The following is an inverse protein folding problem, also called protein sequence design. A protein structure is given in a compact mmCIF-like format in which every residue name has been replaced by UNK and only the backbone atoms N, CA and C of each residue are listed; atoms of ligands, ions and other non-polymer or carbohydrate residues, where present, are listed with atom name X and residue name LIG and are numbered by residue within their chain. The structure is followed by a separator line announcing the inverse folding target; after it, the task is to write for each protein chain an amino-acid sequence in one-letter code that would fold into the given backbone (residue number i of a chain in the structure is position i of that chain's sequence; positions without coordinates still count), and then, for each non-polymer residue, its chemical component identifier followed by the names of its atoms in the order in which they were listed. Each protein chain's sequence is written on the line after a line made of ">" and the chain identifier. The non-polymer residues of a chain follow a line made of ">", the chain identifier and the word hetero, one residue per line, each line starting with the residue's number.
data_IF_016270196107
#
_entry.id   IF_016270196107
#
_cell.length_a   1.000
_cell.length_b   1.000
_cell.length_c   1.000
_cell.angle_alpha   90.00
_cell.angle_beta   90.00
_cell.angle_gamma   90.00
#
_symmetry.space_group_name_H-M   'P 1'
#
loop_
_entity.id
_entity.type
_entity.pdbx_description
1 polymer ?
#
# COMPACT_ATOMS: atom_id res chain seq x y z
N UNK A 1 -23.20 6.87 -10.27
CA UNK A 1 -22.00 7.78 -11.49
C UNK A 1 -20.57 6.96 -11.61
N UNK A 2 -20.64 6.28 -12.88
CA UNK A 2 -19.14 5.51 -13.21
C UNK A 2 -18.24 6.63 -13.48
N UNK A 3 -17.15 5.85 -12.76
CA UNK A 3 -16.03 6.79 -12.58
C UNK A 3 -15.39 6.14 -13.75
N UNK A 4 -15.15 6.97 -15.40
CA UNK A 4 -14.83 6.53 -16.29
C UNK A 4 -13.41 6.45 -15.65
N UNK A 5 -12.92 5.44 -16.11
CA UNK A 5 -11.02 5.18 -16.44
C UNK A 5 -11.12 5.88 -17.48
N UNK A 6 -10.05 6.73 -17.57
CA UNK A 6 -9.63 7.72 -18.49
C UNK A 6 -8.44 7.20 -18.81
N UNK A 7 -8.14 6.34 -20.23
CA UNK A 7 -7.76 5.36 -20.57
C UNK A 7 -6.45 5.70 -21.26
N UNK A 8 -6.58 6.94 -21.57
CA UNK A 8 -5.55 8.10 -21.87
C UNK A 8 -4.75 8.50 -21.22
N UNK A 9 -4.31 8.18 -20.08
CA UNK A 9 -3.19 8.41 -19.24
C UNK A 9 -2.15 7.61 -19.36
N UNK A 10 -0.77 7.90 -19.10
CA UNK A 10 0.65 7.25 -19.58
C UNK A 10 0.51 6.38 -17.95
N UNK A 11 0.57 5.32 -17.76
CA UNK A 11 0.90 4.99 -16.39
C UNK A 11 1.83 5.89 -15.82
N UNK A 12 1.43 5.43 -14.37
CA UNK A 12 2.75 6.37 -13.96
C UNK A 12 3.79 5.04 -13.16
N UNK A 13 3.41 3.64 -12.88
CA UNK A 13 4.31 2.88 -12.64
C UNK A 13 3.86 2.14 -13.93
N UNK A 14 4.88 1.22 -14.43
CA UNK A 14 5.21 0.41 -15.15
C UNK A 14 6.31 -0.81 -14.77
N UNK A 15 5.94 -2.06 -14.44
CA UNK A 15 6.59 -3.15 -13.86
C UNK A 15 6.86 -4.12 -15.23
N UNK A 16 7.61 -4.49 -15.73
CA UNK A 16 7.93 -5.10 -16.68
C UNK A 16 9.07 -6.18 -16.30
N UNK A 17 8.38 -7.53 -16.38
CA UNK A 17 9.35 -8.80 -16.11
C UNK A 17 10.05 -9.30 -14.80
N UNK A 18 9.91 -8.45 -13.96
CA UNK A 18 9.98 -8.30 -12.80
C UNK A 18 10.11 -9.70 -12.10
N UNK A 19 11.64 -10.15 -11.96
CA UNK A 19 12.13 -10.95 -11.23
C UNK A 19 12.78 -10.93 -9.93
N UNK A 20 12.40 -12.18 -9.09
CA UNK A 20 13.44 -11.87 -7.70
C UNK A 20 13.82 -13.21 -7.33
N UNK A 21 14.77 -13.36 -6.73
CA UNK A 21 15.52 -14.65 -6.53
C UNK A 21 16.48 -14.30 -5.06
N UNK A 22 15.97 -14.91 -4.13
CA UNK A 22 17.42 -15.22 -2.87
C UNK A 22 17.74 -16.22 -2.60
N UNK A 23 19.73 -16.33 -3.01
CA UNK A 23 19.69 -17.48 -3.44
C UNK A 23 19.47 -18.45 -4.21
N UNK A 24 19.33 -19.10 -4.06
CA UNK A 24 18.25 -20.59 -5.29
C UNK A 24 17.26 -20.73 -4.96
N UNK A 25 16.47 -19.41 -4.49
CA UNK A 25 14.73 -19.66 -3.92
C UNK A 25 14.62 -18.26 -4.82
N UNK A 26 13.36 -19.19 -6.04
CA UNK A 26 12.99 -18.00 -6.66
C UNK A 26 11.40 -17.13 -6.17
N UNK A 27 11.60 -16.36 -5.78
CA UNK A 27 10.11 -16.08 -4.96
C UNK A 27 9.42 -14.67 -6.48
N UNK A 28 10.06 -13.84 -7.47
CA UNK A 28 9.18 -13.70 -8.17
C UNK A 28 9.66 -14.05 -9.12
N UNK A 29 9.02 -14.29 -10.52
CA UNK A 29 9.00 -15.24 -11.23
C UNK A 29 9.37 -14.40 -12.78
N UNK A 30 7.75 -13.95 -12.91
CA UNK A 30 7.70 -13.02 -14.15
C UNK A 30 6.51 -11.74 -13.46
N UNK A 31 6.52 -11.07 -13.01
CA UNK A 31 5.54 -9.90 -12.76
C UNK A 31 5.85 -8.90 -14.11
N UNK A 32 4.24 -8.93 -14.66
CA UNK A 32 4.03 -7.14 -15.20
C UNK A 32 3.25 -6.73 -15.04
N UNK A 33 3.24 -5.38 -15.06
CA UNK A 33 1.77 -4.47 -13.84
C UNK A 33 1.92 -3.45 -14.46
N UNK A 34 0.54 -2.48 -14.85
CA UNK A 34 1.12 -1.19 -14.87
C UNK A 34 0.33 -0.59 -14.14
N UNK A 35 0.43 0.42 -13.14
CA UNK A 35 -0.66 1.69 -12.49
C UNK A 35 -0.58 2.96 -13.00
N UNK A 36 -2.26 3.29 -13.39
CA UNK A 36 -2.69 4.73 -13.71
C UNK A 36 -2.79 5.64 -12.69
N UNK A 37 -2.12 6.58 -12.55
CA UNK A 37 -2.96 7.55 -12.17
C UNK A 37 -4.42 7.47 -11.66
N UNK A 38 -4.44 7.49 -10.05
CA UNK A 38 -5.63 7.69 -9.28
C UNK A 38 -6.23 6.34 -9.22
N UNK A 39 -5.61 5.36 -10.00
CA UNK A 39 -5.81 4.02 -9.81
C UNK A 39 -5.52 3.34 -8.22
N UNK A 40 -6.47 2.10 -7.73
CA UNK A 40 -6.28 1.40 -6.90
C UNK A 40 -6.35 0.50 -6.63
N UNK A 41 -4.87 -0.50 -7.00
CA UNK A 41 -5.18 -1.70 -7.08
C UNK A 41 -4.51 -2.62 -5.44
N UNK A 42 -5.97 -3.41 -5.55
CA UNK A 42 -4.93 -4.38 -4.50
C UNK A 42 -4.33 -5.72 -4.91
N UNK A 43 -3.67 -6.10 -4.12
CA UNK A 43 -3.27 -7.13 -4.11
C UNK A 43 -2.96 -8.24 -2.71
N UNK A 44 -4.05 -9.78 -3.53
CA UNK A 44 -4.30 -10.79 -2.53
C UNK A 44 -3.40 -11.90 -2.96
N UNK A 45 -3.29 -12.66 -1.86
CA UNK A 45 -3.36 -14.35 -2.36
C UNK A 45 -2.75 -14.64 -0.99
N UNK A 46 -1.74 -15.98 -1.11
CA UNK A 46 -1.62 -16.71 0.28
C UNK A 46 -0.27 -15.81 0.70
N UNK A 47 0.01 -16.48 1.67
CA UNK A 47 1.29 -16.43 2.71
C UNK A 47 2.56 -16.52 1.83
N UNK A 48 3.54 -15.86 1.88
CA UNK A 48 4.94 -16.49 0.67
C UNK A 48 4.73 -16.56 -0.86
N UNK A 49 3.03 -15.91 -1.34
CA UNK A 49 3.19 -15.90 -2.80
C UNK A 49 3.96 -14.57 -3.03
N UNK A 50 5.03 -13.90 -2.69
CA UNK A 50 5.42 -13.01 -2.88
C UNK A 50 4.74 -11.74 -3.04
N UNK A 51 4.17 -11.33 -2.50
CA UNK A 51 3.20 -9.59 -2.77
C UNK A 51 4.26 -8.96 -2.29
N UNK A 52 4.99 -9.36 -0.64
CA UNK A 52 5.59 -8.10 -0.18
C UNK A 52 7.20 -8.07 -0.98
N UNK A 53 7.25 -8.64 -1.41
CA UNK A 53 8.83 -8.77 -1.92
C UNK A 53 8.53 -8.12 -3.37
N UNK A 54 7.43 -8.21 -4.01
CA UNK A 54 6.90 -7.63 -5.26
C UNK A 54 6.72 -5.99 -4.96
N UNK A 55 6.28 -5.60 -3.98
CA UNK A 55 5.83 -4.06 -3.40
C UNK A 55 7.23 -3.86 -3.21
N UNK A 56 8.40 -4.35 -2.10
CA UNK A 56 9.78 -3.61 -1.98
C UNK A 56 10.91 -4.03 -3.15
N UNK A 57 10.49 -4.81 -4.26
CA UNK A 57 11.15 -4.75 -5.41
C UNK A 57 10.41 -3.28 -6.17
N UNK A 58 9.59 -2.81 -6.04
CA UNK A 58 8.68 -1.31 -6.70
C UNK A 58 9.25 -0.33 -6.22
N UNK A 59 9.48 -0.35 -5.14
CA UNK A 59 10.56 0.72 -4.32
C UNK A 59 11.54 0.29 -3.99
N UNK A 60 12.63 -0.83 -5.05
CA UNK A 60 13.90 -0.91 -4.92
C UNK A 60 14.09 -1.05 -3.34
N UNK A 61 13.48 -1.06 -2.51
CA UNK A 61 14.07 -1.74 -1.15
C UNK A 61 15.15 -2.75 -1.09
N UNK A 62 13.94 -4.00 -2.04
CA UNK A 62 15.06 -4.99 -3.04
C UNK A 62 14.76 -4.77 -4.55
N UNK A 63 16.23 -4.93 -4.96
CA UNK A 63 16.50 -4.95 -5.64
C UNK A 63 16.04 -5.90 -6.70
N UNK A 64 15.54 -5.94 -7.95
CA UNK A 64 15.49 -6.84 -8.76
C UNK A 64 16.22 -7.70 -9.19
N UNK A 65 16.37 -8.87 -9.44
CA UNK A 65 17.57 -9.46 -10.28
C UNK A 65 17.18 -9.98 -12.00
N UNK A 66 16.12 -9.48 -12.34
CA UNK A 66 15.73 -9.21 -13.62
C UNK A 66 14.43 -8.52 -13.87
N UNK A 67 14.52 -7.57 -14.91
CA UNK A 67 12.90 -7.25 -15.14
C UNK A 67 13.36 -5.16 -14.92
N UNK A 68 12.23 -4.99 -15.39
CA UNK A 68 12.44 -3.01 -15.61
C UNK A 68 11.44 -2.61 -14.38
N UNK A 69 11.79 -1.44 -13.98
CA UNK A 69 10.28 -0.77 -13.67
C UNK A 69 10.54 0.95 -13.97
N UNK A 70 9.25 1.58 -14.38
CA UNK A 70 9.52 2.57 -14.65
C UNK A 70 8.51 3.45 -13.77
N UNK A 71 8.95 4.81 -13.70
CA UNK A 71 8.02 5.78 -12.79
C UNK A 71 7.95 6.89 -14.17
N UNK A 72 6.76 6.94 -14.64
CA UNK A 72 6.21 8.25 -15.64
C UNK A 72 7.41 8.28 -16.74
N UNK A 73 7.53 6.49 -17.46
CA UNK A 73 8.25 6.38 -18.50
C UNK A 73 10.02 6.37 -17.92
N UNK A 74 10.09 6.71 -16.84
CA UNK A 74 11.65 7.05 -16.55
C UNK A 74 12.24 5.65 -15.84
N UNK A 75 13.10 4.58 -16.07
CA UNK A 75 13.72 3.61 -15.75
C UNK A 75 14.08 3.81 -14.16
N UNK A 76 13.77 3.66 -13.31
CA UNK A 76 14.28 3.30 -12.25
C UNK A 76 15.36 2.17 -11.88
N UNK A 77 15.42 1.32 -12.60
CA UNK A 77 16.32 0.28 -12.17
C UNK A 77 17.53 0.63 -13.09
N UNK A 78 17.26 1.47 -14.52
CA UNK A 78 18.91 1.58 -14.75
C UNK A 78 19.21 2.96 -14.41
N UNK A 79 19.12 3.63 -12.82
CA UNK A 79 19.17 4.65 -12.40
C UNK A 79 19.02 6.22 -12.96
N UNK A 80 18.06 6.24 -14.09
CA UNK A 80 17.70 7.53 -14.15
C UNK A 80 16.95 8.35 -13.89
N UNK A 81 16.38 8.01 -12.62
CA UNK A 81 15.97 8.94 -11.68
C UNK A 81 17.05 8.86 -10.25
N UNK A 82 17.27 9.42 -9.23
CA UNK A 82 17.70 9.34 -7.93
C UNK A 82 16.71 8.88 -7.28
N UNK A 83 17.41 7.80 -6.44
CA UNK A 83 16.32 7.12 -5.42
C UNK A 83 15.77 7.69 -4.78
N UNK A 84 16.44 8.46 -3.71
CA UNK A 84 15.50 9.29 -2.84
C UNK A 84 14.44 10.48 -3.51
N UNK A 85 14.36 11.03 -4.71
CA UNK A 85 13.61 11.41 -5.22
C UNK A 85 12.35 10.70 -5.86
N UNK A 86 12.69 9.96 -6.32
CA UNK A 86 12.00 8.47 -6.41
C UNK A 86 11.24 8.21 -5.20
N UNK A 87 11.55 7.55 -4.20
CA UNK A 87 10.96 7.37 -2.84
C UNK A 87 9.94 8.53 -2.30
N UNK A 88 10.86 9.48 -2.53
CA UNK A 88 9.76 10.64 -2.36
C UNK A 88 8.50 11.03 -2.80
N UNK A 89 8.15 10.46 -4.33
CA UNK A 89 7.00 10.55 -5.21
C UNK A 89 6.27 8.85 -4.97
N UNK A 90 7.01 7.63 -4.70
CA UNK A 90 6.58 6.55 -4.44
C UNK A 90 6.97 6.26 -3.33
N UNK A 91 6.04 6.87 -2.10
CA UNK A 91 6.07 6.62 -0.75
C UNK A 91 5.59 4.98 -0.47
N UNK A 92 5.84 4.66 0.96
CA UNK A 92 6.03 3.04 1.54
C UNK A 92 5.42 3.41 2.83
N UNK A 93 4.20 2.90 3.24
CA UNK A 93 3.57 2.16 4.42
C UNK A 93 3.58 0.52 4.48
N UNK A 94 4.83 0.16 5.92
CA UNK A 94 5.15 -0.68 6.31
C UNK A 94 4.00 -1.09 7.06
N UNK A 95 3.90 -2.84 6.73
CA UNK A 95 3.04 -3.84 8.40
C UNK A 95 3.47 -3.16 9.62
N UNK A 96 4.96 -3.03 10.11
CA UNK A 96 5.92 -1.76 11.18
C UNK A 96 5.76 -0.91 10.80
N UNK A 97 5.51 -0.40 11.59
CA UNK A 97 5.10 1.35 11.49
C UNK A 97 6.50 1.98 11.06
N UNK A 98 7.67 1.83 11.57
CA UNK A 98 8.62 2.10 11.11
C UNK A 98 8.96 3.57 11.14
N UNK A 99 8.23 4.07 12.90
CA UNK A 99 8.26 5.27 13.35
C UNK A 99 9.18 5.62 13.96
N UNK A 100 9.79 6.74 13.98
CA UNK A 100 11.11 7.21 14.49
C UNK A 100 10.98 7.31 16.02
N UNK A 101 11.38 6.43 17.26
CA UNK A 101 11.06 6.52 18.19
C UNK A 101 11.71 7.30 19.38
N UNK A 102 12.28 7.98 18.41
CA UNK A 102 13.14 9.28 19.45
C UNK A 102 12.48 10.51 19.04
N UNK A 103 11.73 10.49 18.34
CA UNK A 103 10.95 11.62 17.96
C UNK A 103 9.24 11.70 17.89
N UNK A 104 9.05 12.52 18.53
CA UNK A 104 7.52 12.99 18.62
C UNK A 104 6.57 12.79 17.60
N UNK A 105 5.08 12.72 17.38
CA UNK A 105 4.42 12.27 16.19
C UNK A 105 4.78 13.52 14.93
N UNK A 106 4.85 14.70 15.52
CA UNK A 106 4.76 15.74 14.82
C UNK A 106 6.24 16.06 13.63
N UNK A 107 7.38 15.67 14.43
CA UNK A 107 8.66 15.18 14.24
C UNK A 107 8.72 14.34 13.02
N UNK A 108 7.92 13.21 13.48
CA UNK A 108 8.68 12.11 12.49
C UNK A 108 7.90 12.43 10.93
N UNK A 109 7.05 13.18 11.27
CA UNK A 109 6.02 14.13 9.90
C UNK A 109 7.16 14.97 9.14
N UNK A 110 7.74 16.17 10.17
CA UNK A 110 8.47 17.33 9.03
C UNK A 110 9.96 17.03 9.37
N UNK A 111 10.86 16.13 9.98
CA UNK A 111 12.06 15.52 9.62
C UNK A 111 12.01 15.17 8.04
N UNK A 112 11.60 14.20 7.27
CA UNK A 112 11.84 13.58 6.05
C UNK A 112 11.68 14.62 4.76
N UNK A 113 10.41 15.78 5.04
CA UNK A 113 10.28 16.85 4.55
C UNK A 113 11.49 18.22 4.36
N UNK A 114 12.26 18.17 5.50
CA UNK A 114 13.14 19.26 5.41
C UNK A 114 14.25 18.71 4.89
N UNK A 115 14.73 17.02 4.89
CA UNK A 115 16.07 16.04 4.96
C UNK A 115 15.98 16.01 3.05
N UNK A 116 14.99 15.78 2.81
CA UNK A 116 14.45 15.31 1.29
C UNK A 116 14.25 15.93 0.54
N UNK A 117 12.96 16.91 0.66
CA UNK A 117 12.52 18.01 0.02
C UNK A 117 12.74 19.37 0.46
N UNK A 118 13.92 19.77 0.71
CA UNK A 118 14.22 20.44 1.27
C UNK A 118 13.54 22.17 1.71
N UNK A 119 11.93 21.41 2.37
CA UNK A 119 11.18 22.30 3.06
C UNK A 119 11.64 23.47 3.83
N UNK A 120 11.04 24.12 4.20
CA UNK A 120 11.61 25.33 5.55
C UNK A 120 10.67 24.68 6.68
N UNK A 121 11.34 24.84 7.71
CA UNK A 121 10.43 24.11 9.17
C UNK A 121 8.96 24.45 9.12
N UNK A 122 8.63 25.83 9.21
CA UNK A 122 7.39 26.75 8.86
C UNK A 122 6.72 25.56 8.12
N UNK A 123 7.00 25.70 7.11
CA UNK A 123 6.32 24.53 5.72
C UNK A 123 6.13 22.91 5.87
N UNK A 124 7.22 22.93 6.44
CA UNK A 124 6.76 21.25 7.03
C UNK A 124 6.26 21.07 7.75
N UNK A 125 5.97 21.85 9.17
CA UNK A 125 5.23 21.96 10.18
C UNK A 125 3.86 22.27 9.52
N UNK A 126 3.72 23.36 8.83
CA UNK A 126 2.19 23.58 8.57
C UNK A 126 1.32 22.24 7.71
N UNK A 127 2.45 21.79 6.77
CA UNK A 127 2.22 20.39 5.91
C UNK A 127 1.97 19.05 6.67
N UNK A 128 2.59 18.76 7.53
CA UNK A 128 2.89 18.12 9.13
C UNK A 128 1.74 17.99 9.19
N UNK A 129 1.20 19.35 9.78
CA UNK A 129 -0.02 19.20 10.99
C UNK A 129 -1.02 19.03 9.88
N UNK A 130 -1.67 19.38 8.51
CA UNK A 130 -2.33 18.96 7.97
C UNK A 130 -3.01 17.53 7.48
N UNK A 131 -2.13 16.82 7.53
CA UNK A 131 -1.72 15.29 7.41
C UNK A 131 -2.21 14.70 8.57
N UNK A 132 -1.76 15.06 9.44
CA UNK A 132 -1.86 14.45 11.03
C UNK A 132 -3.48 14.91 11.41
N UNK A 133 -4.13 15.73 10.80
CA UNK A 133 -5.40 16.49 10.80
C UNK A 133 -6.51 15.38 10.24
N UNK A 134 -5.78 15.07 9.10
CA UNK A 134 -6.54 14.04 8.09
C UNK A 134 -6.55 12.77 8.63
N UNK A 135 -5.76 12.45 9.29
CA UNK A 135 -5.77 10.69 9.79
C UNK A 135 -6.05 10.92 11.02
N UNK A 136 -6.52 11.72 11.90
CA UNK A 136 -7.17 12.10 12.93
C UNK A 136 -6.17 11.94 14.15
N UNK A 137 -5.11 12.29 13.62
CA UNK A 137 -4.01 12.27 14.96
C UNK A 137 -3.42 13.88 15.43
N UNK A 138 -4.16 15.20 14.99
CA UNK A 138 -3.97 16.07 15.26
C UNK A 138 -3.53 16.40 16.97
N UNK A 139 -4.40 15.65 17.95
CA UNK A 139 -4.12 15.89 19.70
C UNK A 139 -2.83 15.69 19.90
N UNK A 140 -2.42 14.23 19.00
CA UNK A 140 -1.00 13.53 19.56
C UNK A 140 0.06 14.08 18.99
N UNK A 141 0.54 15.08 18.66
CA UNK A 141 1.50 15.85 17.81
C UNK A 141 2.76 15.96 18.59
N UNK A 142 2.78 15.86 19.97
CA UNK A 142 3.81 15.77 21.00
C UNK A 142 4.00 14.45 21.97
N UNK A 143 3.34 13.36 20.87
CA UNK A 143 3.16 12.01 21.69
C UNK A 143 4.65 10.92 21.07
N UNK A 144 5.20 10.49 21.92
CA UNK A 144 6.06 9.79 21.46
C UNK A 144 5.54 8.57 20.25
N UNK A 145 6.06 7.67 19.88
CA UNK A 145 5.57 6.33 19.13
C UNK A 145 5.24 5.52 20.30
N UNK A 146 6.12 5.28 21.40
CA UNK A 146 6.06 4.26 22.63
C UNK A 146 4.30 4.59 23.46
N UNK A 147 4.05 5.92 23.27
CA UNK A 147 2.90 6.45 23.79
C UNK A 147 1.32 5.79 22.64
N UNK A 148 1.67 5.53 22.01
CA UNK A 148 0.59 4.91 20.91
C UNK A 148 -0.18 4.11 21.05
N UNK A 149 -1.08 3.53 20.95
CA UNK A 149 -1.62 2.34 20.04
C UNK A 149 -0.81 1.97 18.69
N UNK A 150 -1.47 0.89 18.38
CA UNK A 150 -0.74 0.18 16.79
C UNK A 150 -1.30 0.88 16.03
N UNK A 151 -3.03 1.08 15.78
CA UNK A 151 -3.64 1.68 14.81
C UNK A 151 -3.31 3.47 14.84
N UNK A 152 -2.98 3.83 16.13
CA UNK A 152 -2.42 5.71 15.98
C UNK A 152 -1.32 5.65 15.09
N UNK A 153 -0.55 4.50 16.27
CA UNK A 153 1.11 4.28 14.79
C UNK A 153 0.91 3.73 13.41
N UNK A 154 0.21 3.25 13.17
CA UNK A 154 0.11 3.26 11.73
C UNK A 154 -0.71 4.45 11.09
N UNK A 155 -1.66 5.48 11.55
CA UNK A 155 -2.04 6.60 11.18
C UNK A 155 -1.18 7.59 10.96
N UNK A 156 -0.28 7.65 12.11
CA UNK A 156 0.84 8.43 11.77
C UNK A 156 2.27 8.00 10.64
N UNK A 157 2.19 7.06 10.61
CA UNK A 157 2.73 6.12 9.36
C UNK A 157 2.14 6.69 7.94
N UNK A 158 1.61 6.46 8.06
CA UNK A 158 0.19 7.15 6.81
C UNK A 158 0.54 8.50 6.60
N UNK A 159 0.15 9.52 7.85
CA UNK A 159 0.50 10.74 7.69
C UNK A 159 1.89 11.04 7.27
N UNK A 160 2.99 10.75 7.81
CA UNK A 160 4.17 10.76 7.37
C UNK A 160 4.52 10.49 6.19
N UNK A 161 3.87 9.65 5.08
CA UNK A 161 3.94 9.09 4.01
C UNK A 161 3.35 10.09 2.91
N UNK A 162 2.24 10.69 3.47
CA UNK A 162 1.73 11.56 2.66
C UNK A 162 2.36 13.19 2.78
N UNK A 163 2.99 13.73 4.00
CA UNK A 163 3.64 14.77 3.88
C UNK A 163 4.27 15.14 3.08
N UNK A 164 5.34 13.78 2.63
CA UNK A 164 6.05 13.88 1.72
C UNK A 164 5.53 13.78 -0.23
N UNK A 165 4.23 14.16 -0.23
CA UNK A 165 3.14 14.54 -1.14
C UNK A 165 3.24 13.50 -2.02
N UNK A 166 3.38 12.35 -2.06
CA UNK A 166 3.92 11.13 -3.17
C UNK A 166 2.77 11.14 -3.89
N UNK A 167 3.22 10.76 -5.50
CA UNK A 167 2.23 10.34 -6.42
C UNK A 167 1.79 9.13 -6.43
N UNK A 168 2.53 8.19 -5.46
CA UNK A 168 1.89 6.92 -5.53
C UNK A 168 1.81 6.43 -4.29
N UNK A 169 1.13 5.85 -3.23
CA UNK A 169 1.58 4.88 -1.84
C UNK A 169 1.58 3.56 -2.15
N UNK A 170 2.44 2.91 -1.76
CA UNK A 170 2.39 1.13 -1.56
C UNK A 170 2.30 0.96 0.03
N UNK A 171 1.30 0.22 0.02
CA UNK A 171 0.88 -0.59 1.34
C UNK A 171 1.41 -2.01 1.84
N UNK A 172 1.87 -2.58 2.34
CA UNK A 172 2.37 -3.59 2.81
C UNK A 172 1.45 -4.28 3.86
N UNK A 173 0.98 -4.84 3.92
CA UNK A 173 -0.41 -5.25 4.78
C UNK A 173 -0.36 -3.94 6.14
N UNK A 174 -0.91 -3.14 5.71
CA UNK A 174 -1.15 -1.99 6.81
C UNK A 174 -1.78 -2.23 8.13
N UNK A 175 -2.81 -3.49 8.25
CA UNK A 175 -3.50 -3.54 9.18
C UNK A 175 -2.73 -4.98 9.94
N UNK A 176 -2.23 -5.81 9.60
CA UNK A 176 -1.35 -6.91 9.88
C UNK A 176 -0.71 -7.16 11.37
N UNK A 177 -0.56 -5.63 11.74
CA UNK A 177 0.12 -5.98 13.11
C UNK A 177 -0.25 -5.00 14.18
N UNK A 178 -1.94 -5.24 13.86
CA UNK A 178 -3.06 -4.22 14.79
C UNK A 178 -4.28 -5.17 15.25
N UNK A 179 -4.32 -5.14 16.52
CA UNK A 179 -5.38 -5.35 17.10
C UNK A 179 -6.75 -5.27 16.46
N UNK A 180 -7.93 -6.27 16.39
CA UNK A 180 -8.91 -6.22 15.45
C UNK A 180 -9.85 -4.97 15.68
N UNK A 181 -10.12 -4.84 16.77
CA UNK A 181 -10.60 -3.12 17.34
C UNK A 181 -9.90 -2.01 16.86
N UNK A 182 -8.78 -1.86 16.06
CA UNK A 182 -7.89 -0.76 15.51
C UNK A 182 -7.73 -0.88 14.11
N UNK A 183 -8.27 -2.32 13.41
CA UNK A 183 -8.17 -2.09 11.97
C UNK A 183 -9.12 -1.16 11.40
N UNK A 184 -10.56 -1.00 11.80
CA UNK A 184 -11.15 -0.45 10.63
C UNK A 184 -10.94 0.84 10.82
N UNK A 185 -10.12 1.79 11.78
CA UNK A 185 -9.84 3.12 11.84
C UNK A 185 -8.77 3.69 10.79
N UNK A 186 -8.18 2.21 10.43
CA UNK A 186 -7.09 2.47 9.65
C UNK A 186 -7.43 2.41 8.04
N UNK A 187 -8.50 1.34 8.11
CA UNK A 187 -9.18 1.49 6.87
C UNK A 187 -10.00 2.11 6.21
N UNK A 188 -10.77 3.10 6.92
CA UNK A 188 -11.37 4.21 7.00
C UNK A 188 -10.97 5.41 6.42
N UNK A 189 -9.28 5.59 7.23
CA UNK A 189 -8.09 6.20 6.28
C UNK A 189 -7.77 6.17 5.13
N UNK A 190 -7.54 4.51 4.61
CA UNK A 190 -7.36 4.03 3.54
C UNK A 190 -8.35 4.24 2.34
N UNK A 191 -10.06 4.60 2.49
CA UNK A 191 -11.20 4.56 1.48
C UNK A 191 -10.86 6.09 1.24
N UNK A 192 -10.79 7.01 2.41
CA UNK A 192 -10.77 8.56 2.51
C UNK A 192 -9.52 9.00 1.61
N UNK A 193 -7.88 8.03 1.57
CA UNK A 193 -7.42 8.56 0.32
C UNK A 193 -7.50 7.91 -1.00
N UNK A 194 -8.38 6.57 -1.15
CA UNK A 194 -9.33 6.42 -2.71
C UNK A 194 -9.75 7.15 -2.90
N UNK A 195 -10.90 7.73 -2.21
CA UNK A 195 -12.27 8.55 -2.13
C UNK A 195 -11.57 10.25 -3.00
N UNK A 196 -10.14 9.96 -2.46
CA UNK A 196 -9.46 11.45 -2.81
C UNK A 196 -8.33 11.51 -4.08
N UNK A 197 -8.54 10.01 -4.58
CA UNK A 197 -8.17 10.37 -6.07
C UNK A 197 -6.38 9.85 -5.68
N UNK A 198 -5.98 9.11 -4.69
CA UNK A 198 -4.99 9.22 -4.56
C UNK A 198 -4.59 7.57 -5.31
N UNK A 199 -3.32 7.40 -5.62
CA UNK A 199 -3.01 6.21 -6.43
C UNK A 199 -2.37 4.95 -5.92
N UNK A 200 -2.84 4.07 -5.43
CA UNK A 200 -2.22 3.05 -4.36
C UNK A 200 -2.28 1.10 -4.86
N UNK A 201 -1.17 0.91 -4.31
CA UNK A 201 -0.87 -0.71 -4.97
C UNK A 201 -0.67 -1.25 -3.01
N UNK A 202 -2.00 -1.62 -2.85
CA UNK A 202 -1.95 -2.09 -1.28
C UNK A 202 -2.35 -3.79 -1.53
N UNK A 203 -1.15 -4.21 -0.82
CA UNK A 203 -1.11 -5.87 0.20
C UNK A 203 -1.88 -5.81 1.10
N UNK A 204 -3.08 -6.73 1.04
CA UNK A 204 -3.49 -6.23 2.00
C UNK A 204 -4.35 -8.36 2.12
N UNK A 205 -5.17 -8.53 3.47
CA UNK A 205 -6.03 -9.59 3.94
C UNK A 205 -7.24 -9.45 4.35
N UNK A 206 -7.05 -8.09 4.33
CA UNK A 206 -8.78 -7.70 4.32
C UNK A 206 -9.42 -7.76 2.93
N UNK A 207 -10.09 -8.89 2.76
CA UNK A 207 -10.68 -8.53 1.51
C UNK A 207 -12.00 -8.43 1.31
N UNK A 208 -12.97 -7.96 2.42
CA UNK A 208 -13.88 -6.60 1.99
C UNK A 208 -13.50 -5.57 1.87
N UNK A 209 -12.48 -4.73 2.59
CA UNK A 209 -11.86 -3.88 2.06
C UNK A 209 -11.32 -3.80 0.51
N UNK A 210 -10.52 -4.20 0.18
CA UNK A 210 -10.03 -4.69 -1.11
C UNK A 210 -11.39 -5.03 -2.31
N UNK A 211 -12.34 -5.35 -1.80
CA UNK A 211 -13.58 -5.60 -2.73
C UNK A 211 -14.41 -3.76 -2.93
N UNK A 212 -14.14 -3.52 -1.94
CA UNK A 212 -14.90 -2.11 -1.77
C UNK A 212 -14.20 -0.78 -2.46
N UNK A 213 -13.23 -0.66 -2.41
CA UNK A 213 -11.87 0.38 -2.71
C UNK A 213 -10.96 0.11 -4.07
N UNK A 214 -11.03 -1.02 -4.55
CA UNK A 214 -10.05 -1.36 -5.32
C UNK A 214 -11.10 -1.27 -6.72
N UNK A 215 -10.23 -0.44 -7.82
CA UNK A 215 -11.30 -0.35 -9.07
C UNK A 215 -10.28 -1.84 -9.81
N UNK A 216 -9.17 -2.57 -9.31
CA UNK A 216 -8.12 -3.66 -9.51
C UNK A 216 -8.22 -4.48 -8.70
N UNK A 217 -8.29 -6.08 -8.64
CA UNK A 217 -7.69 -6.50 -8.13
C UNK A 217 -6.52 -7.77 -8.49
N UNK A 218 -5.37 -7.76 -7.76
CA UNK A 218 -4.67 -8.56 -8.53
C UNK A 218 -4.29 -9.96 -7.34
N UNK A 219 -4.52 -11.46 -7.73
CA UNK A 219 -4.24 -12.78 -7.25
C UNK A 219 -3.02 -12.97 -7.24
N UNK A 220 -1.72 -13.17 -6.65
CA UNK A 220 -0.51 -13.65 -7.05
C UNK A 220 -0.76 -14.77 -6.26
N UNK A 221 -0.15 -15.77 -6.97
CA UNK A 221 0.05 -17.16 -6.32
C UNK A 221 1.30 -17.80 -6.98
N UNK A 222 1.95 -18.68 -6.02
CA UNK A 222 3.44 -18.71 -6.55
C UNK A 222 4.66 -18.28 -7.72
N UNK A 223 4.45 -17.19 -6.87
CA UNK A 223 5.72 -15.80 -7.56
C UNK A 223 5.09 -15.01 -8.89
N UNK A 224 3.78 -15.56 -9.36
CA UNK A 224 3.24 -14.79 -10.60
C UNK A 224 1.97 -14.25 -10.27
N UNK A 225 1.57 -13.14 -11.07
CA UNK A 225 0.02 -13.00 -11.26
C UNK A 225 -0.76 -14.34 -12.18
N UNK A 226 -2.00 -15.03 -11.14
CA UNK A 226 -2.68 -15.74 -11.92
C UNK A 226 -3.44 -15.38 -12.26
N UNK A 227 -4.47 -13.71 -11.98
CA UNK A 227 -5.49 -13.97 -12.01
C UNK A 227 -5.39 -12.34 -11.83
N UNK A 228 -5.95 -11.58 -12.94
CA UNK A 228 -6.27 -9.97 -12.70
C UNK A 228 -7.55 -9.60 -12.96
N UNK A 229 -7.98 -8.50 -12.61
CA UNK A 229 -9.27 -8.17 -12.65
C UNK A 229 -10.08 -6.84 -12.10
N UNK A 230 -11.11 -6.61 -12.21
CA UNK A 230 -11.84 -5.87 -11.32
C UNK A 230 -12.50 -6.48 -10.29
N UNK A 231 -12.45 -5.46 -8.92
CA UNK A 231 -12.76 -6.19 -7.88
C UNK A 231 -14.32 -6.98 -8.10
N UNK A 232 -15.31 -6.57 -8.65
CA UNK A 232 -16.60 -7.02 -8.79
C UNK A 232 -16.09 -8.17 -9.49
N UNK A 233 -15.59 -8.65 -10.77
CA UNK A 233 -15.35 -9.69 -11.24
C UNK A 233 -14.90 -10.81 -10.55
N UNK A 234 -13.03 -10.11 -9.82
CA UNK A 234 -12.24 -11.46 -9.07
C UNK A 234 -13.21 -11.93 -8.06
N UNK A 235 -14.14 -11.11 -7.28
CA UNK A 235 -14.63 -11.72 -5.66
C UNK A 235 -15.87 -11.81 -6.30
N UNK A 236 -16.48 -12.14 -7.23
CA UNK A 236 -18.00 -12.98 -7.73
C UNK A 236 -18.14 -13.94 -8.24
N UNK A 237 -16.68 -13.94 -9.50
CA UNK A 237 -16.91 -14.94 -10.48
C UNK A 237 -15.14 -15.12 -10.97
N UNK A 238 -14.53 -15.67 -9.70
CA UNK A 238 -12.95 -16.02 -10.07
C UNK A 238 -13.35 -17.36 -10.91
N UNK A 239 -12.36 -17.30 -11.88
CA UNK A 239 -11.95 -18.06 -13.29
C UNK A 239 -10.92 -19.10 -12.74
N UNK A 240 -9.80 -18.61 -11.79
CA UNK A 240 -8.93 -20.41 -11.56
C UNK A 240 -9.33 -20.83 -10.45
N UNK A 241 -9.04 -21.83 -10.19
CA UNK A 241 -9.31 -22.83 -9.15
C UNK A 241 -8.64 -22.68 -7.59
N UNK A 242 -7.69 -22.12 -8.14
CA UNK A 242 -6.21 -21.49 -6.90
C UNK A 242 -7.60 -19.98 -6.38
N UNK A 243 -8.00 -19.60 -7.02
CA UNK A 243 -8.40 -18.39 -6.72
C UNK A 243 -9.84 -18.69 -5.86
N UNK A 244 -10.53 -19.67 -6.74
CA UNK A 244 -11.92 -19.57 -5.75
C UNK A 244 -11.46 -20.82 -4.27
N UNK A 245 -10.84 -21.64 -4.32
CA UNK A 245 -10.23 -22.18 -2.85
C UNK A 245 -9.57 -21.50 -2.22
N UNK A 246 -8.95 -19.92 -2.52
CA UNK A 246 -8.16 -18.95 -1.93
C UNK A 246 -9.46 -17.73 -1.04
N UNK A 247 -10.25 -17.58 -2.24
CA UNK A 247 -11.43 -16.54 -1.16
C UNK A 247 -12.72 -17.77 -0.82
N UNK A 248 -12.67 -19.23 -0.68
CA UNK A 248 -13.53 -19.93 -0.05
C UNK A 248 -13.69 -19.89 1.22
N UNK A 249 -11.70 -19.81 1.81
CA UNK A 249 -11.41 -19.48 3.46
C UNK A 249 -11.82 -18.41 3.68
N UNK A 250 -12.20 -17.48 3.05
CA UNK A 250 -12.42 -15.85 3.81
C UNK A 250 -14.28 -15.58 3.75
N UNK A 251 -14.34 -15.89 2.65
CA UNK A 251 -16.14 -15.69 2.92
C UNK A 251 -16.71 -17.02 3.35
N UNK A 252 -16.33 -18.21 3.82
CA UNK A 252 -16.72 -18.80 4.44
C UNK A 252 -16.93 -19.20 6.54
N UNK A 253 -15.53 -17.81 6.26
CA UNK A 253 -15.29 -17.22 8.10
C UNK A 253 -16.21 -16.47 8.46
N UNK A 254 -16.74 -15.47 7.42
CA UNK A 254 -18.00 -14.57 7.53
C UNK A 254 -19.18 -15.04 7.82
N UNK A 255 -19.35 -16.29 7.13
CA UNK A 255 -20.93 -16.89 7.35
C UNK A 255 -21.01 -17.42 8.79
N UNK A 256 -20.09 -18.03 9.84
CA UNK A 256 -20.40 -18.66 11.19
C UNK A 256 -20.12 -18.02 11.99
N UNK A 257 -19.64 -16.64 12.08
CA UNK A 257 -20.28 -15.37 13.35
C UNK A 257 -21.28 -14.92 13.26
N UNK A 258 -22.58 -15.19 12.72
CA UNK A 258 -23.55 -14.43 12.97
C UNK A 258 -24.87 -15.54 13.37
N UNK A 259 -24.72 -16.91 13.76
CA UNK A 259 -25.47 -17.54 14.42
C UNK A 259 -24.60 -18.94 15.50
N UNK A 260 -25.24 -17.97 16.91
CA UNK A 260 -24.92 -18.51 18.37
C UNK A 260 -24.24 -17.65 19.20
N UNK A 261 -24.98 -16.78 19.53
CA UNK A 261 -25.30 -16.70 21.37
C UNK A 261 -25.96 -15.48 21.57
N UNK A 262 -27.59 -15.69 21.83
CA UNK A 262 -28.23 -15.25 22.90
C UNK A 262 -29.21 -16.26 23.65
N UNK A 263 -29.23 -16.49 24.63
CA UNK A 263 -29.67 -17.23 25.80
C UNK A 263 -30.82 -16.68 25.76
#
# INVERSE_FOLDING_TARGET
>A
MEMQINVDASPILEISHLGKTFGDHVVLRDISLTVSPGEVISVIGSSGSGKSTMLRCVNLLETPTSGEIRYRGQSITADEIPLTAYRARVGMVFQQFNLFGNMNVLANCVRPQQIVLHRSREEATENAVKYLEKVGMAAYVNARPSQLSGGQKQRVAIARTLAMTPDVILFDEPTSALDPEMVDGVLDVMRDLARGGMTMLIVTHEMAFARDVSSRVIFMDEGVIAEEGTAEALFTRPRSERLRAFLSRYLGETSGRSADQVP
#
